data_IF_494380836845
#
_entry.id   IF_494380836845
#
_cell.length_a   1.000
_cell.length_b   1.000
_cell.length_c   1.000
_cell.angle_alpha   90.00
_cell.angle_beta   90.00
_cell.angle_gamma   90.00
#
_symmetry.space_group_name_H-M   'P 1'
#
loop_
_entity.id
_entity.type
_entity.pdbx_description
1 polymer ?
#
# COMPACT_ATOMS: atom_id res chain seq x y z
N UNK A 1 18.40 -5.25 -26.22
CA UNK A 1 16.99 -5.31 -26.00
C UNK A 1 16.84 -3.53 -25.54
N UNK A 2 16.18 -2.93 -25.90
CA UNK A 2 16.04 -1.51 -25.49
C UNK A 2 15.53 -0.93 -23.99
N UNK A 3 16.13 -0.67 -23.38
CA UNK A 3 15.68 -0.22 -21.92
C UNK A 3 14.96 1.14 -22.48
N UNK A 4 13.54 0.45 -21.94
CA UNK A 4 12.64 1.88 -21.84
C UNK A 4 13.45 2.23 -20.68
N UNK A 5 13.63 4.14 -20.66
CA UNK A 5 13.54 4.76 -19.69
C UNK A 5 12.77 4.46 -18.74
N UNK A 6 13.08 4.12 -17.63
CA UNK A 6 12.50 3.78 -16.36
C UNK A 6 12.36 5.30 -15.74
N UNK A 7 11.12 5.42 -15.04
CA UNK A 7 10.35 6.44 -14.16
C UNK A 7 11.45 6.25 -12.85
N UNK A 8 12.13 7.58 -12.25
CA UNK A 8 12.63 7.75 -11.64
C UNK A 8 11.52 8.45 -10.55
N UNK A 9 11.89 7.51 -9.17
CA UNK A 9 10.45 7.91 -8.19
C UNK A 9 11.77 8.46 -6.58
N UNK A 10 11.29 9.35 -6.30
CA UNK A 10 11.61 9.41 -4.59
C UNK A 10 11.47 8.52 -3.56
N UNK A 11 12.25 8.72 -2.11
CA UNK A 11 11.87 7.88 -1.18
C UNK A 11 10.35 7.72 -0.65
N UNK A 12 9.52 9.22 -1.27
CA UNK A 12 8.18 9.40 -0.71
C UNK A 12 7.87 9.77 -1.88
N UNK A 13 6.60 8.60 -2.05
CA UNK A 13 5.33 9.39 -2.87
C UNK A 13 3.95 9.15 -2.77
N UNK A 14 3.09 10.33 -3.91
CA UNK A 14 1.67 10.82 -3.43
C UNK A 14 1.21 9.48 -4.10
N UNK A 15 0.25 8.83 -3.92
CA UNK A 15 -0.60 7.96 -4.98
C UNK A 15 -1.92 7.86 -5.01
N UNK A 16 -2.82 7.25 -5.54
CA UNK A 16 -4.01 6.75 -5.57
C UNK A 16 -4.39 5.41 -5.05
N UNK A 17 -5.33 4.81 -4.48
CA UNK A 17 -6.08 3.40 -4.51
C UNK A 17 -7.27 3.80 -4.59
N UNK A 18 -7.99 3.92 -5.74
CA UNK A 18 -9.03 4.13 -6.35
C UNK A 18 -10.37 3.21 -5.78
N UNK A 19 -9.81 2.37 -5.61
CA UNK A 19 -10.92 0.96 -5.22
C UNK A 19 -11.49 1.30 -3.68
N UNK A 20 -10.43 1.93 -3.07
CA UNK A 20 -10.16 2.25 -1.86
C UNK A 20 -11.03 3.90 -1.64
N UNK A 21 -11.13 4.18 -2.66
CA UNK A 21 -11.63 6.03 -2.60
C UNK A 21 -10.76 6.37 -1.90
N UNK A 22 -9.06 6.51 -2.66
CA UNK A 22 -8.18 7.20 -1.55
C UNK A 22 -7.40 8.17 -3.01
N UNK A 23 -7.59 9.17 -2.87
CA UNK A 23 -7.26 10.02 -3.99
C UNK A 23 -5.88 10.43 -3.94
N UNK A 24 -5.46 10.26 -2.32
CA UNK A 24 -4.07 11.16 -2.08
C UNK A 24 -3.66 10.27 -1.03
N UNK A 25 -2.96 9.55 -0.90
CA UNK A 25 -1.97 8.97 0.02
C UNK A 25 -0.35 9.30 0.20
N UNK A 26 -0.03 9.55 1.20
CA UNK A 26 1.40 9.65 0.80
C UNK A 26 2.09 8.04 1.05
N UNK A 27 3.01 7.90 0.99
CA UNK A 27 3.58 6.23 0.84
C UNK A 27 5.16 6.69 1.16
N UNK A 28 6.12 5.47 1.90
CA UNK A 28 7.49 5.17 1.96
C UNK A 28 7.40 4.47 0.67
N UNK A 29 8.56 4.76 -0.01
CA UNK A 29 8.73 3.77 -1.06
C UNK A 29 9.99 2.86 -0.23
N UNK A 30 10.09 1.92 -0.14
CA UNK A 30 10.70 1.00 0.88
C UNK A 30 10.75 -0.56 -0.09
N UNK A 31 12.40 -0.41 -0.67
CA UNK A 31 12.93 -1.38 -1.20
C UNK A 31 13.74 -2.57 -0.16
N UNK A 32 13.16 -2.55 0.94
CA UNK A 32 13.68 -3.51 1.40
C UNK A 32 12.22 -4.34 2.10
N UNK A 33 11.52 -3.34 1.81
CA UNK A 33 10.04 -4.59 1.79
C UNK A 33 9.89 -5.70 0.49
N UNK A 34 9.09 -6.64 0.65
CA UNK A 34 8.88 -7.70 -0.99
C UNK A 34 7.28 -6.95 -0.94
N UNK A 35 6.20 -7.28 0.02
CA UNK A 35 5.12 -6.62 -0.35
C UNK A 35 4.91 -5.14 0.27
N UNK A 36 4.15 -4.75 -1.10
CA UNK A 36 3.12 -3.53 0.24
C UNK A 36 2.75 -3.54 1.48
N UNK A 37 2.59 -2.82 2.24
CA UNK A 37 1.53 -2.66 3.64
C UNK A 37 0.81 -1.56 3.87
N UNK A 38 -0.33 -1.99 4.03
CA UNK A 38 -1.22 -0.58 4.68
C UNK A 38 -1.74 -0.65 6.15
N UNK A 39 -1.52 0.25 6.77
CA UNK A 39 -2.17 0.12 8.34
C UNK A 39 -3.52 0.67 8.07
N UNK A 40 -4.48 -0.45 8.71
CA UNK A 40 -5.84 -0.23 8.79
C UNK A 40 -6.22 -0.74 10.25
N UNK A 41 -7.50 0.03 10.74
CA UNK A 41 -7.87 -0.37 11.99
C UNK A 41 -9.01 -1.41 12.07
N UNK A 42 -9.46 -1.93 13.00
CA UNK A 42 -10.42 -3.14 12.73
C UNK A 42 -10.92 -4.06 11.40
N UNK A 43 -9.49 -4.60 11.50
CA UNK A 43 -10.03 -5.47 10.61
C UNK A 43 -10.80 -6.74 10.87
N UNK A 44 -11.97 -6.67 10.45
CA UNK A 44 -12.93 -7.83 10.16
C UNK A 44 -13.44 -8.71 8.77
N UNK A 45 -12.81 -10.15 9.07
CA UNK A 45 -13.18 -11.13 7.69
C UNK A 45 -14.93 -11.17 7.60
N UNK A 46 -15.56 -11.00 6.73
CA UNK A 46 -16.45 -10.89 6.23
C UNK A 46 -16.66 -11.63 4.90
N UNK A 47 -18.05 -11.89 4.91
CA UNK A 47 -18.72 -12.76 3.08
C UNK A 47 -19.19 -11.63 2.74
N UNK A 48 -19.04 -11.33 1.35
CA UNK A 48 -19.70 -10.09 0.40
C UNK A 48 -20.01 -10.64 -0.78
N UNK A 49 -21.23 -10.88 -1.19
CA UNK A 49 -21.59 -11.50 -2.27
C UNK A 49 -21.08 -13.07 -2.80
N UNK A 50 -21.28 -13.76 -1.37
CA UNK A 50 -20.35 -15.36 -1.50
C UNK A 50 -18.62 -15.09 -1.90
N UNK A 51 -18.07 -14.00 -1.68
CA UNK A 51 -16.80 -13.87 -1.61
C UNK A 51 -15.98 -13.79 -0.11
N UNK A 52 -15.29 -14.43 0.32
CA UNK A 52 -14.39 -13.85 1.53
C UNK A 52 -13.88 -12.43 1.48
N UNK A 53 -14.25 -12.03 2.23
CA UNK A 53 -14.03 -10.34 1.83
C UNK A 53 -13.06 -10.16 3.31
N UNK A 54 -12.31 -8.77 3.37
CA UNK A 54 -12.00 -8.15 4.80
C UNK A 54 -12.82 -6.91 4.58
N UNK A 55 -13.03 -6.26 5.82
CA UNK A 55 -13.49 -5.11 6.31
C UNK A 55 -12.88 -4.25 7.10
N UNK A 56 -12.50 -3.27 6.73
CA UNK A 56 -11.30 -2.45 7.29
C UNK A 56 -11.39 -1.15 7.87
N UNK A 57 -11.26 -0.27 9.11
CA UNK A 57 -11.20 1.16 8.56
C UNK A 57 -10.02 1.94 8.29
N UNK A 58 -9.93 2.67 7.71
CA UNK A 58 -8.71 3.66 7.55
C UNK A 58 -8.64 5.08 7.53
N UNK A 59 -7.58 5.74 8.34
CA UNK A 59 -7.29 6.60 8.51
C UNK A 59 -6.72 7.70 7.35
N UNK A 60 -6.97 7.99 6.37
CA UNK A 60 -5.93 8.68 5.14
C UNK A 60 -5.29 9.93 5.53
N UNK A 61 -6.01 10.59 6.52
CA UNK A 61 -4.78 11.98 6.75
C UNK A 61 -4.05 11.28 8.39
N UNK A 62 -3.32 11.16 8.70
CA UNK A 62 -2.62 10.61 9.76
C UNK A 62 -2.55 12.01 10.54
N UNK A 63 -2.86 12.89 10.10
CA UNK A 63 -3.00 14.35 11.34
C UNK A 63 -4.67 14.49 11.77
N UNK A 64 -5.65 14.08 10.84
CA UNK A 64 -6.55 14.14 11.48
C UNK A 64 -7.43 12.88 11.28
N UNK A 65 -7.10 12.32 12.60
CA UNK A 65 -8.03 10.87 12.86
C UNK A 65 -9.57 10.73 13.01
N UNK A 66 -10.21 11.97 13.02
CA UNK A 66 -11.76 11.91 12.89
C UNK A 66 -11.97 11.60 11.30
N UNK A 67 -11.01 11.86 10.23
CA UNK A 67 -11.56 11.25 9.02
C UNK A 67 -11.52 9.89 9.15
N UNK A 68 -12.07 8.59 9.06
CA UNK A 68 -12.47 7.79 8.69
C UNK A 68 -13.30 7.11 7.19
N UNK A 69 -12.57 6.29 6.88
CA UNK A 69 -13.37 5.78 5.68
C UNK A 69 -13.14 4.21 5.79
N UNK A 70 -14.18 3.33 6.03
CA UNK A 70 -14.36 2.62 6.10
C UNK A 70 -14.82 1.50 4.38
N UNK A 71 -13.48 0.70 4.31
CA UNK A 71 -13.39 -0.04 3.24
C UNK A 71 -13.75 -1.74 3.43
N UNK A 72 -13.68 -1.77 2.41
CA UNK A 72 -14.42 -3.62 1.84
C UNK A 72 -13.52 -3.91 0.71
N UNK A 73 -12.31 -5.43 0.98
CA UNK A 73 -11.62 -5.91 -0.29
C UNK A 73 -11.96 -7.37 -0.07
N UNK A 74 -12.02 -7.92 -1.17
CA UNK A 74 -12.17 -9.28 -1.13
C UNK A 74 -10.42 -9.83 -1.07
N UNK A 75 -10.10 -10.99 0.00
CA UNK A 75 -9.19 -11.61 0.24
C UNK A 75 -8.73 -12.25 -1.00
N UNK A 76 -7.62 -11.68 -1.32
CA UNK A 76 -6.61 -12.78 -2.63
C UNK A 76 -5.69 -13.91 -1.55
N UNK A 77 -5.13 -13.53 -0.61
CA UNK A 77 -4.18 -14.52 -0.47
C UNK A 77 -4.15 -14.31 1.65
N UNK A 78 -3.71 -14.99 1.82
CA UNK A 78 -3.13 -14.94 3.46
C UNK A 78 -1.32 -14.86 3.64
N UNK A 79 -1.03 -13.83 3.88
CA UNK A 79 0.68 -13.71 4.12
C UNK A 79 1.75 -13.55 5.59
N UNK A 80 1.88 -14.84 5.72
CA UNK A 80 3.36 -14.63 7.23
C UNK A 80 3.96 -13.63 6.84
N UNK A 81 4.32 -12.78 7.37
CA UNK A 81 4.83 -11.62 7.50
C UNK A 81 5.73 -11.45 8.58
N UNK A 82 6.86 -11.62 8.29
CA UNK A 82 8.35 -11.44 9.64
C UNK A 82 8.83 -9.83 9.85
N UNK A 83 8.13 -9.08 10.55
CA UNK A 83 8.48 -7.44 11.05
C UNK A 83 10.35 -7.76 10.77
N UNK A 84 10.93 -6.38 11.03
CA UNK A 84 12.36 -6.10 11.55
C UNK A 84 12.43 -6.27 13.13
N UNK A 85 11.76 -6.06 13.85
CA UNK A 85 12.07 -6.45 15.04
C UNK A 85 11.42 -8.31 15.43
N UNK A 86 11.69 -8.71 14.91
CA UNK A 86 11.65 -10.29 14.59
C UNK A 86 10.04 -10.48 14.82
N UNK A 87 9.05 -10.26 15.06
CA UNK A 87 7.84 -10.94 15.64
C UNK A 87 7.17 -11.18 14.27
N UNK A 88 6.28 -12.47 14.23
CA UNK A 88 5.77 -12.66 12.77
C UNK A 88 4.08 -12.80 13.10
N UNK A 89 3.94 -12.21 12.03
CA UNK A 89 2.46 -12.25 12.08
C UNK A 89 1.18 -12.49 10.61
N UNK A 90 0.30 -13.39 10.44
CA UNK A 90 -0.56 -13.79 9.53
C UNK A 90 -1.18 -12.28 9.25
N UNK A 91 -1.09 -12.38 8.02
CA UNK A 91 -1.77 -10.38 7.31
C UNK A 91 -2.82 -10.98 6.33
N UNK A 92 -3.88 -10.44 6.13
CA UNK A 92 -4.67 -10.63 4.91
C UNK A 92 -3.77 -9.67 3.90
N UNK A 93 -4.24 -10.48 2.89
CA UNK A 93 -3.56 -9.86 1.26
C UNK A 93 -5.14 -9.29 0.62
N UNK A 94 -4.63 -8.77 0.15
CA UNK A 94 -5.89 -7.57 -1.07
C UNK A 94 -5.29 -7.19 -2.33
N UNK A 95 -5.65 -7.11 -2.94
CA UNK A 95 -5.32 -6.51 -4.59
C UNK A 95 -5.86 -5.56 -4.85
N UNK A 96 -5.81 -4.41 -5.87
CA UNK A 96 -6.10 -3.33 -5.75
C UNK A 96 -5.35 -2.64 -6.73
N UNK A 97 -6.02 -1.49 -8.04
CA UNK A 97 -5.33 -0.50 -8.30
C UNK A 97 -4.55 -0.06 -7.65
N UNK A 98 -3.06 0.70 -8.13
CA UNK A 98 -2.47 1.93 -7.79
C UNK A 98 -2.15 2.90 -8.83
N UNK A 99 -2.16 4.25 -8.93
CA UNK A 99 -2.11 5.40 -9.45
C UNK A 99 -0.72 6.07 -8.63
N UNK A 100 0.52 6.30 -10.03
CA UNK A 100 1.28 7.12 -9.11
C UNK A 100 1.69 8.15 -10.67
N UNK A 101 1.52 8.93 -10.81
CA UNK A 101 1.99 9.89 -11.67
C UNK A 101 0.81 9.62 -13.03
N UNK A 102 1.43 9.07 -14.03
CA UNK A 102 0.83 8.99 -15.43
C UNK A 102 0.49 7.18 -15.01
N UNK A 103 1.09 6.58 -14.29
CA UNK A 103 1.32 4.94 -14.24
C UNK A 103 -0.05 4.29 -13.35
N UNK A 104 -0.82 3.82 -13.50
CA UNK A 104 -1.84 2.66 -13.19
C UNK A 104 -1.24 1.36 -13.34
N UNK A 105 -1.72 0.32 -12.49
CA UNK A 105 -1.09 -0.98 -12.20
C UNK A 105 -1.77 -1.64 -11.18
N UNK A 106 -2.18 -2.67 -11.45
CA UNK A 106 -2.70 -3.82 -9.71
C UNK A 106 -1.50 -4.10 -9.15
N UNK A 107 -1.97 -4.42 -7.84
CA UNK A 107 -0.78 -4.15 -6.57
C UNK A 107 -1.11 -5.28 -5.91
N UNK A 108 -0.36 -5.95 -5.00
CA UNK A 108 -0.49 -6.85 -3.45
C UNK A 108 -0.36 -5.82 -2.58
N UNK A 109 -1.36 -5.66 -1.58
CA UNK A 109 -1.00 -5.13 0.25
C UNK A 109 -1.19 -6.26 0.88
N UNK A 110 -0.56 -6.29 2.03
CA UNK A 110 -0.66 -6.79 3.44
C UNK A 110 -1.37 -5.52 4.55
N UNK A 111 -2.68 -5.94 4.58
CA UNK A 111 -3.24 -5.19 6.03
C UNK A 111 -2.57 -5.56 7.18
N UNK A 112 -2.30 -4.59 7.93
CA UNK A 112 -1.78 -4.19 9.35
C UNK A 112 -2.15 -3.16 10.32
N UNK A 113 -2.79 -4.00 11.39
CA UNK A 113 -2.61 -2.74 12.70
C UNK A 113 -1.22 -2.47 13.02
N UNK A 114 -0.62 -1.44 13.04
CA UNK A 114 0.33 -0.79 13.40
C UNK A 114 -0.09 0.65 13.92
N UNK A 115 -0.26 0.69 14.80
CA UNK A 115 -0.29 2.56 15.73
C UNK A 115 1.31 2.92 15.78
N UNK A 116 1.93 2.37 15.71
CA UNK A 116 3.17 3.39 15.59
C UNK A 116 4.53 3.67 14.90
N UNK A 117 3.50 3.82 13.52
CA UNK A 117 4.32 3.65 12.36
C UNK A 117 3.89 5.54 11.64
N UNK A 118 4.82 6.05 11.35
CA UNK A 118 5.06 7.35 10.86
C UNK A 118 4.22 7.59 9.59
N UNK A 119 4.09 6.53 8.40
CA UNK A 119 3.45 6.31 7.23
C UNK A 119 2.55 5.14 7.33
N UNK A 120 1.44 5.53 6.54
CA UNK A 120 0.25 4.90 6.87
C UNK A 120 0.36 3.54 5.73
N UNK A 121 1.29 3.19 4.69
CA UNK A 121 1.85 2.74 3.35
C UNK A 121 3.51 2.54 3.42
N UNK A 122 3.91 1.58 3.01
CA UNK A 122 5.27 0.70 2.40
C UNK A 122 4.57 0.69 0.95
N UNK A 123 5.45 1.24 0.18
CA UNK A 123 5.11 0.62 -1.38
C UNK A 123 6.70 -0.29 -1.73
N UNK A 124 6.72 -1.63 -1.62
CA UNK A 124 7.45 -2.65 -1.63
C UNK A 124 7.63 -2.49 -3.12
N UNK A 125 8.75 -3.65 -3.54
CA UNK A 125 9.63 -4.15 -4.48
C UNK A 125 8.63 -4.97 -5.77
N UNK A 126 7.86 -6.02 -4.77
CA UNK A 126 6.74 -6.60 -6.36
C UNK A 126 5.78 -5.12 -6.86
N UNK A 127 5.23 -3.93 -5.83
CA UNK A 127 4.65 -2.94 -6.64
C UNK A 127 5.59 -2.38 -7.31
N UNK A 128 6.63 -1.75 -7.36
CA UNK A 128 7.73 -0.95 -7.76
C UNK A 128 7.91 -1.86 -9.07
N UNK A 129 8.09 -3.29 -9.13
CA UNK A 129 8.53 -4.27 -10.21
C UNK A 129 9.53 -3.84 -10.96
N UNK A 130 9.18 -3.82 -12.70
CA UNK A 130 10.25 -2.79 -13.43
C UNK A 130 10.17 -1.49 -14.19
N UNK A 131 9.00 -1.03 -13.11
CA UNK A 131 8.66 0.27 -13.85
C UNK A 131 9.31 1.88 -13.25
N UNK A 132 9.87 1.31 -12.61
CA UNK A 132 10.45 2.36 -11.22
C UNK A 132 12.16 2.13 -11.06
N UNK A 133 12.90 3.00 -10.79
CA UNK A 133 14.38 3.21 -10.36
C UNK A 133 13.86 4.53 -9.26
N UNK A 134 14.65 4.04 -7.91
CA UNK A 134 14.25 4.90 -6.58
C UNK A 134 15.32 5.64 -5.99
N UNK A 135 15.17 6.96 -6.23
CA UNK A 135 15.97 8.18 -5.77
C UNK A 135 16.21 8.32 -4.42
N UNK A 136 17.06 7.95 -3.75
CA UNK A 136 16.60 7.93 -2.04
C UNK A 136 16.82 9.34 -1.61
N UNK A 137 17.20 10.67 -2.36
CA UNK A 137 18.08 11.62 -1.98
C UNK A 137 16.75 12.68 -2.50
N UNK A 138 15.48 12.18 -3.19
CA UNK A 138 14.35 13.19 -3.58
C UNK A 138 12.73 12.71 -2.93
N UNK A 139 12.03 13.25 -3.19
CA UNK A 139 10.72 12.97 -2.86
C UNK A 139 9.63 13.67 -3.58
N UNK A 140 8.72 12.86 -3.81
CA UNK A 140 7.34 12.96 -4.94
C UNK A 140 8.21 13.45 -6.34
N UNK A 141 8.82 12.61 -6.94
CA UNK A 141 9.00 12.92 -7.99
C UNK A 141 8.66 12.23 -9.31
N UNK A 142 7.95 11.36 -8.90
CA UNK A 142 6.60 10.75 -9.65
C UNK A 142 5.36 11.07 -9.42
N UNK A 143 5.18 11.59 -8.56
CA UNK A 143 3.74 12.39 -7.98
C UNK A 143 3.69 13.29 -8.64
N UNK A 144 4.04 13.90 -9.78
CA UNK A 144 3.81 14.95 -10.56
C UNK A 144 2.91 14.81 -11.99
#
# INVERSE_FOLDING_TARGET
MKNASKVIIGRLESIALPDLAIDELQVRVDTGAKTSSLHVDNIKKSIVDGVNSVTFDLHPDVHNVDTMQQCTAPISDMRKVKSSNGTTEQRYVIETPIVLGEENWSIEITLTDRSDMSYLMLLGREALGKRFLVDPSKVFLGSK
#
